data_IF_627658591143
#
_entry.id   IF_627658591143
#
_cell.length_a   1.000
_cell.length_b   1.000
_cell.length_c   1.000
_cell.angle_alpha   90.00
_cell.angle_beta   90.00
_cell.angle_gamma   90.00
#
_symmetry.space_group_name_H-M   'P 1'
#
loop_
_entity.id
_entity.type
_entity.pdbx_description
1 polymer ?
#
# COMPACT_ATOMS: atom_id res chain seq x y z
N UNK A 1 1.31 -36.61 13.40
CA UNK A 1 0.78 -37.02 12.39
C UNK A 1 -0.21 -37.90 12.48
N UNK A 2 -0.43 -38.40 13.09
CA UNK A 2 -2.17 -39.59 13.69
C UNK A 2 -3.06 -39.27 14.30
N UNK A 3 -3.29 -37.80 14.51
CA UNK A 3 -4.08 -36.91 15.29
C UNK A 3 -5.10 -36.41 14.15
N UNK A 4 -4.55 -35.71 13.14
CA UNK A 4 -5.44 -34.80 12.30
C UNK A 4 -6.07 -35.62 11.14
N UNK A 5 -5.62 -36.65 10.83
CA UNK A 5 -6.26 -38.16 10.24
C UNK A 5 -7.69 -38.40 10.69
N UNK A 6 -7.44 -38.38 12.12
CA UNK A 6 -8.50 -39.03 12.77
C UNK A 6 -9.94 -38.05 12.90
N UNK A 7 -9.41 -36.57 13.13
CA UNK A 7 -10.24 -36.07 13.11
C UNK A 7 -11.05 -35.41 11.29
N UNK A 8 -10.48 -35.47 10.93
CA UNK A 8 -10.76 -35.74 9.00
C UNK A 8 -12.02 -36.86 9.23
N UNK A 9 -11.99 -38.07 9.21
CA UNK A 9 -12.79 -39.03 9.25
C UNK A 9 -14.16 -38.85 10.07
N UNK A 10 -13.38 -38.26 10.94
CA UNK A 10 -15.12 -38.02 12.07
C UNK A 10 -16.14 -37.20 11.69
N UNK A 11 -15.19 -35.69 11.23
CA UNK A 11 -16.04 -34.78 10.18
C UNK A 11 -16.76 -35.41 9.05
N UNK A 12 -16.25 -36.31 8.13
CA UNK A 12 -16.82 -36.51 7.35
C UNK A 12 -18.31 -37.70 7.55
N UNK A 13 -17.99 -38.34 8.80
CA UNK A 13 -19.24 -39.41 9.01
C UNK A 13 -20.15 -38.14 9.84
N UNK A 14 -20.21 -37.25 10.64
CA UNK A 14 -21.24 -36.14 10.80
C UNK A 14 -21.72 -35.20 9.63
N UNK A 15 -21.35 -34.72 8.28
CA UNK A 15 -21.48 -34.24 7.17
C UNK A 15 -22.78 -35.35 6.72
N UNK A 16 -22.63 -36.87 6.02
CA UNK A 16 -23.86 -37.75 6.08
C UNK A 16 -24.55 -38.00 6.69
N UNK A 17 -24.39 -37.95 8.07
CA UNK A 17 -25.69 -37.62 8.97
C UNK A 17 -26.82 -36.81 8.87
N UNK A 18 -25.86 -35.29 8.54
CA UNK A 18 -27.02 -34.37 8.45
C UNK A 18 -27.59 -34.56 7.00
N UNK A 19 -27.13 -34.84 6.05
CA UNK A 19 -27.57 -34.83 4.60
C UNK A 19 -28.96 -36.09 4.70
N UNK A 20 -29.13 -36.84 5.27
CA UNK A 20 -29.99 -37.77 4.92
C UNK A 20 -31.22 -37.35 5.85
N UNK A 21 -31.40 -36.17 7.16
CA UNK A 21 -32.13 -35.74 7.89
C UNK A 21 -33.27 -34.67 7.09
N UNK A 22 -33.15 -34.30 5.80
CA UNK A 22 -33.58 -33.60 4.94
C UNK A 22 -34.25 -34.15 4.13
N UNK A 23 -35.55 -34.93 4.59
CA UNK A 23 -36.41 -35.58 3.90
C UNK A 23 -37.40 -34.88 3.72
N UNK A 24 -37.16 -33.76 2.89
CA UNK A 24 -38.46 -32.36 2.84
C UNK A 24 -38.20 -32.48 0.72
N UNK A 25 -38.44 -33.68 0.61
CA UNK A 25 -39.64 -34.07 -0.61
C UNK A 25 -41.08 -34.17 -0.99
N UNK A 26 -41.77 -33.54 0.24
CA UNK A 26 -43.07 -33.38 0.22
C UNK A 26 -43.60 -33.03 -1.70
N UNK A 27 -44.17 -34.47 -2.07
CA UNK A 27 -45.07 -34.01 -2.93
C UNK A 27 -46.10 -33.11 -3.15
N UNK A 28 -46.20 -32.53 -4.22
CA UNK A 28 -47.32 -31.73 -4.38
C UNK A 28 -47.97 -31.81 -5.15
N UNK A 29 -49.21 -32.05 -5.03
CA UNK A 29 -50.37 -32.77 -6.00
C UNK A 29 -50.79 -31.53 -7.30
N UNK A 30 -50.68 -31.95 -8.32
CA UNK A 30 -51.08 -31.75 -9.33
C UNK A 30 -52.28 -30.82 -9.45
N UNK A 31 -51.99 -29.20 -9.06
CA UNK A 31 -52.80 -28.15 -9.95
C UNK A 31 -52.85 -27.89 -11.17
N UNK A 32 -53.88 -28.06 -12.32
CA UNK A 32 -53.96 -27.60 -13.33
C UNK A 32 -54.04 -26.01 -13.26
N UNK A 33 -52.92 -25.01 -13.10
CA UNK A 33 -52.57 -24.08 -13.72
C UNK A 33 -52.59 -23.46 -14.60
N UNK A 34 -53.48 -22.94 -15.35
CA UNK A 34 -53.60 -22.18 -16.83
C UNK A 34 -52.55 -21.13 -16.54
N UNK A 35 -51.38 -21.47 -18.21
CA UNK A 35 -50.19 -20.71 -18.12
C UNK A 35 -50.60 -19.66 -18.76
N UNK A 36 -51.24 -18.56 -18.46
CA UNK A 36 -50.55 -17.50 -19.18
C UNK A 36 -49.30 -16.96 -19.19
N UNK A 37 -48.69 -17.19 -20.52
CA UNK A 37 -47.60 -16.52 -20.44
C UNK A 37 -47.13 -15.09 -20.29
N UNK A 38 -46.24 -14.75 -19.77
CA UNK A 38 -46.15 -12.76 -19.22
C UNK A 38 -45.50 -12.40 -20.89
N UNK A 39 -46.05 -11.66 -21.43
CA UNK A 39 -45.06 -10.73 -22.35
C UNK A 39 -43.70 -10.56 -21.78
N UNK A 40 -42.52 -11.06 -22.59
CA UNK A 40 -41.60 -10.71 -21.68
C UNK A 40 -41.28 -9.38 -23.04
N UNK A 41 -40.90 -8.22 -21.80
CA UNK A 41 -40.52 -7.45 -22.57
C UNK A 41 -39.23 -7.18 -21.97
N UNK A 42 -38.14 -7.66 -22.44
CA UNK A 42 -36.57 -7.23 -21.85
C UNK A 42 -36.43 -5.92 -21.57
N UNK A 43 -36.29 -5.29 -20.50
CA UNK A 43 -36.04 -3.93 -19.82
C UNK A 43 -35.12 -3.85 -20.11
N UNK A 44 -34.12 -2.90 -21.02
CA UNK A 44 -32.90 -2.66 -21.49
C UNK A 44 -31.74 -1.87 -20.03
N UNK A 45 -32.73 -1.77 -19.12
CA UNK A 45 -32.14 -1.87 -17.74
C UNK A 45 -31.10 -2.08 -17.03
N UNK A 46 -31.21 -3.37 -17.19
CA UNK A 46 -30.82 -4.53 -16.29
C UNK A 46 -29.48 -4.83 -17.20
N UNK A 47 -29.33 -4.17 -18.34
CA UNK A 47 -28.32 -5.26 -19.26
C UNK A 47 -27.40 -3.75 -19.05
N UNK A 48 -27.49 -2.31 -19.04
CA UNK A 48 -27.24 -1.36 -18.64
C UNK A 48 -26.29 -1.17 -17.28
N UNK A 49 -26.92 -2.08 -16.33
CA UNK A 49 -26.52 -1.98 -14.89
C UNK A 49 -25.73 -3.34 -14.53
N UNK A 50 -25.37 -4.51 -15.49
CA UNK A 50 -24.27 -5.41 -15.29
C UNK A 50 -23.46 -4.74 -16.34
N UNK A 51 -23.61 -3.96 -17.09
CA UNK A 51 -22.47 -3.29 -17.99
C UNK A 51 -21.56 -2.20 -16.99
N UNK A 52 -22.23 -2.10 -15.90
CA UNK A 52 -21.38 -0.74 -15.08
C UNK A 52 -20.62 -1.31 -14.21
N UNK A 53 -21.31 -2.57 -13.77
CA UNK A 53 -20.71 -3.12 -12.91
C UNK A 53 -19.46 -4.24 -13.15
N UNK A 54 -19.23 -4.70 -14.62
CA UNK A 54 -18.50 -5.03 -15.22
C UNK A 54 -17.39 -3.99 -15.50
N UNK A 55 -17.80 -2.53 -15.62
CA UNK A 55 -16.43 -1.62 -16.27
C UNK A 55 -16.22 -1.44 -14.74
N UNK A 56 -16.71 -1.01 -13.63
CA UNK A 56 -16.10 -0.70 -12.27
C UNK A 56 -15.12 -2.01 -11.76
N UNK A 57 -15.70 -3.16 -12.33
CA UNK A 57 -14.89 -4.28 -11.40
C UNK A 57 -13.37 -4.95 -12.29
N UNK A 58 -13.50 -4.09 -13.48
CA UNK A 58 -12.04 -4.02 -14.61
C UNK A 58 -11.59 -2.81 -14.38
N UNK A 59 -11.77 -1.93 -13.98
CA UNK A 59 -11.14 -0.51 -13.45
C UNK A 59 -10.64 -0.89 -12.40
N UNK A 60 -10.67 -1.66 -11.32
CA UNK A 60 -9.82 -1.67 -10.10
C UNK A 60 -8.72 -2.38 -10.39
N UNK A 61 -8.63 -3.63 -10.91
CA UNK A 61 -7.43 -4.43 -11.73
C UNK A 61 -6.51 -4.05 -12.30
N UNK A 62 -6.44 -2.90 -12.41
CA UNK A 62 -4.93 -2.05 -13.47
C UNK A 62 -4.52 -1.45 -12.27
N UNK A 63 -3.91 -1.53 -11.38
CA UNK A 63 -3.24 -0.98 -10.43
C UNK A 63 -1.51 -2.20 -10.11
N UNK A 64 -1.36 -2.00 -11.00
CA UNK A 64 0.15 -2.89 -11.58
C UNK A 64 1.35 -1.96 -11.20
N UNK A 65 1.87 -2.09 -9.80
CA UNK A 65 2.94 -1.42 -9.62
C UNK A 65 2.90 0.20 -9.04
N UNK A 66 1.90 0.90 -8.61
CA UNK A 66 2.10 1.52 -7.02
C UNK A 66 2.64 0.71 -6.20
N UNK A 67 3.75 1.01 -6.22
CA UNK A 67 4.81 0.67 -5.08
C UNK A 67 3.98 1.56 -3.58
N UNK A 68 2.74 1.38 -3.02
CA UNK A 68 2.33 1.32 -1.52
C UNK A 68 3.41 1.29 -0.79
N UNK A 69 4.66 2.10 -0.98
CA UNK A 69 5.51 2.39 0.30
C UNK A 69 5.63 3.77 0.78
N UNK A 70 4.75 3.59 2.18
CA UNK A 70 4.80 4.63 2.88
C UNK A 70 3.52 5.57 2.72
N UNK A 71 2.49 5.11 3.51
CA UNK A 71 1.45 6.07 2.98
C UNK A 71 1.39 6.72 4.29
N UNK A 72 2.56 7.22 4.80
CA UNK A 72 2.37 8.19 6.23
C UNK A 72 2.69 9.56 6.16
N UNK A 73 2.68 10.04 4.78
CA UNK A 73 2.58 11.43 4.41
C UNK A 73 1.11 12.23 3.85
N UNK A 74 -0.19 11.62 4.17
CA UNK A 74 -1.32 12.48 3.66
C UNK A 74 -1.13 13.03 5.00
N UNK A 75 -0.95 14.68 4.72
CA UNK A 75 -1.64 15.97 5.50
C UNK A 75 -0.13 16.54 6.14
N UNK A 76 1.04 15.99 5.68
CA UNK A 76 2.19 16.55 6.02
C UNK A 76 3.08 17.64 5.02
N UNK A 77 2.91 18.76 5.67
CA UNK A 77 3.89 19.97 4.37
C UNK A 77 5.43 19.19 4.38
N UNK A 78 4.88 18.91 2.89
CA UNK A 78 7.10 18.64 2.56
C UNK A 78 7.06 20.05 1.96
N UNK A 79 8.68 20.01 2.68
CA UNK A 79 9.67 20.95 2.33
C UNK A 79 10.79 20.65 1.42
N UNK A 80 10.71 21.32 0.14
CA UNK A 80 11.60 20.93 -0.83
C UNK A 80 12.76 21.43 -0.45
N UNK A 81 13.83 20.42 -1.11
CA UNK A 81 15.15 20.34 -0.42
C UNK A 81 15.85 21.86 -0.59
N UNK A 82 15.61 22.15 -1.48
CA UNK A 82 16.60 23.86 -2.26
C UNK A 82 16.27 24.44 -0.64
N UNK A 83 15.03 24.82 -0.53
CA UNK A 83 14.96 25.84 0.97
C UNK A 83 15.98 25.52 1.98
N UNK A 84 15.86 24.11 2.55
CA UNK A 84 16.83 23.64 4.12
C UNK A 84 18.51 24.51 3.68
N UNK A 85 18.66 24.38 2.14
CA UNK A 85 20.41 25.10 2.15
C UNK A 85 20.32 26.39 2.90
N UNK A 86 19.01 27.42 2.67
CA UNK A 86 19.34 28.43 3.38
C UNK A 86 18.35 28.74 4.71
N UNK A 87 18.47 27.66 5.52
CA UNK A 87 18.50 27.38 6.90
C UNK A 87 19.60 26.18 7.78
N UNK A 88 20.80 26.61 7.23
CA UNK A 88 21.53 25.24 7.63
C UNK A 88 21.39 24.98 8.95
N UNK A 89 21.32 25.22 9.99
CA UNK A 89 20.47 24.88 11.64
C UNK A 89 19.61 25.12 12.36
N UNK A 90 18.21 24.96 11.56
CA UNK A 90 17.17 25.14 12.11
C UNK A 90 17.11 23.82 12.86
N UNK A 91 17.01 23.42 14.40
CA UNK A 91 16.53 22.60 15.18
C UNK A 91 14.90 21.81 14.68
N UNK A 92 14.32 22.67 13.48
CA UNK A 92 13.12 22.11 13.23
C UNK A 92 13.06 21.23 12.38
N UNK A 93 11.66 20.08 12.59
CA UNK A 93 11.56 18.99 12.02
C UNK A 93 10.94 19.18 10.52
N UNK A 94 11.45 18.85 9.36
CA UNK A 94 11.10 18.53 8.45
C UNK A 94 10.81 17.43 8.12
N UNK A 95 9.51 17.83 6.55
CA UNK A 95 9.14 16.25 5.80
C UNK A 95 10.11 16.19 4.39
N UNK A 96 10.82 15.38 3.98
CA UNK A 96 11.36 15.46 3.13
C UNK A 96 10.96 14.35 1.95
N UNK A 97 10.44 14.87 0.62
CA UNK A 97 9.81 13.90 -0.60
C UNK A 97 10.88 13.38 -1.54
N UNK A 98 11.22 11.95 -1.93
CA UNK A 98 12.19 12.14 -2.97
C UNK A 98 12.47 10.80 -3.46
N UNK A 99 13.16 10.40 -4.53
CA UNK A 99 13.66 9.17 -4.53
C UNK A 99 15.08 9.35 -4.08
N UNK A 100 15.44 7.81 -3.76
CA UNK A 100 16.48 7.08 -3.19
C UNK A 100 17.86 7.03 -4.34
N UNK A 101 18.93 7.94 -4.44
CA UNK A 101 19.89 7.73 -5.74
C UNK A 101 21.18 7.24 -5.03
N UNK A 102 21.63 7.36 -3.92
CA UNK A 102 22.70 6.64 -3.07
C UNK A 102 22.25 6.07 -1.86
N UNK A 103 23.11 4.95 -1.43
CA UNK A 103 23.12 4.70 -0.54
C UNK A 103 24.43 4.87 0.44
N UNK A 104 24.92 5.39 1.86
CA UNK A 104 26.09 4.94 1.99
C UNK A 104 25.98 4.28 3.28
N UNK A 105 26.91 3.28 3.49
CA UNK A 105 26.35 2.59 4.91
C UNK A 105 27.49 3.76 5.84
N UNK A 106 26.73 3.56 7.06
CA UNK A 106 27.23 4.27 8.92
C UNK A 106 27.77 3.13 9.83
N UNK A 107 28.03 3.43 10.88
CA UNK A 107 28.72 2.47 11.68
C UNK A 107 27.61 2.12 12.37
N UNK A 108 26.40 2.51 12.65
CA UNK A 108 24.82 2.08 13.48
C UNK A 108 24.03 2.70 13.05
N UNK A 109 24.15 3.64 11.54
CA UNK A 109 23.04 3.90 10.81
C UNK A 109 23.03 4.13 9.23
N UNK A 110 22.76 4.30 7.95
CA UNK A 110 22.45 4.61 6.99
C UNK A 110 22.22 5.80 6.70
N UNK A 111 22.92 6.70 5.25
CA UNK A 111 22.87 7.70 4.76
C UNK A 111 22.15 7.38 3.31
N UNK A 112 21.36 8.35 3.13
CA UNK A 112 20.61 7.64 2.32
C UNK A 112 20.80 9.44 1.24
N UNK A 113 21.26 8.87 0.21
CA UNK A 113 21.18 10.28 -1.07
C UNK A 113 19.67 10.48 -1.46
N UNK A 114 18.85 11.20 -1.15
CA UNK A 114 17.77 11.67 -1.64
C UNK A 114 17.49 12.82 -2.61
N UNK A 115 16.91 12.43 -3.65
CA UNK A 115 16.50 13.53 -4.98
C UNK A 115 15.16 14.07 -4.71
N UNK A 116 14.88 15.10 -4.77
CA UNK A 116 13.47 16.31 -5.46
C UNK A 116 14.04 16.48 -6.70
N UNK A 117 12.75 17.31 -7.24
CA UNK A 117 12.66 18.26 -8.38
C UNK A 117 13.53 19.24 -8.17
N UNK A 118 14.29 19.70 -6.82
CA UNK A 118 14.70 21.05 -6.26
C UNK A 118 16.40 21.06 -6.21
N UNK A 119 16.50 19.58 -5.70
CA UNK A 119 17.57 19.02 -5.42
C UNK A 119 18.20 17.99 -4.87
N UNK A 120 19.29 17.79 -4.08
CA UNK A 120 19.73 16.29 -2.88
C UNK A 120 20.40 16.63 -2.05
N UNK A 121 19.81 15.53 -1.45
CA UNK A 121 20.53 16.01 0.06
C UNK A 121 20.67 14.71 0.49
N UNK A 122 21.52 14.62 1.78
CA UNK A 122 21.38 13.55 2.44
C UNK A 122 21.04 13.60 3.82
N UNK A 123 20.07 12.08 4.23
CA UNK A 123 19.20 11.87 5.51
C UNK A 123 19.59 10.72 5.74
N UNK A 124 20.21 10.51 7.52
CA UNK A 124 20.41 10.02 7.99
C UNK A 124 19.35 9.07 8.76
N UNK A 125 19.05 7.83 8.38
CA UNK A 125 18.03 7.08 9.28
C UNK A 125 18.73 5.63 10.09
N UNK A 126 18.09 5.24 10.59
CA UNK A 126 18.12 4.00 11.30
C UNK A 126 17.54 3.05 10.42
N UNK A 127 16.59 3.27 9.43
CA UNK A 127 15.36 2.69 8.24
C UNK A 127 16.37 1.74 7.42
N UNK A 128 16.57 0.35 7.35
CA UNK A 128 17.02 -0.37 6.82
C UNK A 128 16.78 -1.15 5.08
N UNK A 129 15.47 -0.98 5.59
CA UNK A 129 14.85 -1.30 4.62
C UNK A 129 14.38 -0.43 2.70
N UNK A 130 15.25 0.52 2.82
CA UNK A 130 15.46 1.86 1.63
C UNK A 130 16.44 1.16 0.44
N UNK A 131 15.70 0.72 -0.67
CA UNK A 131 16.53 0.73 -1.87
C UNK A 131 16.93 1.96 -2.84
N UNK A 132 17.98 1.88 -3.51
CA UNK A 132 17.69 3.02 -4.78
C UNK A 132 17.19 2.26 -5.25
N UNK A 133 16.15 3.73 -5.88
CA UNK A 133 15.06 3.87 -6.69
C UNK A 133 13.84 4.52 -6.09
N UNK A 134 13.69 3.41 -4.85
CA UNK A 134 12.49 4.16 -4.06
C UNK A 134 12.20 5.38 -3.63
N UNK A 135 11.09 5.79 -3.55
CA UNK A 135 10.09 6.55 -3.85
C UNK A 135 9.90 7.06 -2.04
N UNK A 136 10.68 7.54 -1.30
CA UNK A 136 10.36 7.97 0.20
C UNK A 136 10.23 8.85 0.96
N UNK A 137 9.52 9.15 1.74
CA UNK A 137 9.22 10.34 2.85
C UNK A 137 9.90 10.12 4.02
N UNK A 138 10.98 11.04 4.07
CA UNK A 138 11.54 11.23 5.44
C UNK A 138 11.48 12.35 6.56
N UNK A 139 11.61 12.05 7.46
CA UNK A 139 11.22 13.19 8.38
C UNK A 139 12.51 12.87 9.15
N UNK A 140 12.96 14.03 9.96
CA UNK A 140 14.47 14.84 10.66
C UNK A 140 14.50 16.11 10.59
N UNK A 141 15.22 16.48 11.83
CA UNK A 141 15.96 17.81 11.79
C UNK A 141 16.84 18.13 10.82
N UNK A 142 17.27 19.51 10.37
CA UNK A 142 17.81 19.85 9.59
C UNK A 142 19.22 19.78 10.71
N UNK A 143 20.43 19.77 9.97
CA UNK A 143 21.65 19.95 10.24
C UNK A 143 22.78 20.35 9.66
N UNK A 144 23.51 20.82 10.09
CA UNK A 144 24.73 21.58 9.22
C UNK A 144 25.82 21.08 9.99
N UNK A 145 27.09 20.41 9.05
CA UNK A 145 28.45 20.42 9.36
C UNK A 145 29.38 20.99 8.39
N UNK A 146 30.08 22.32 9.10
CA UNK A 146 31.08 22.53 8.81
C UNK A 146 32.33 21.65 8.84
N UNK A 147 32.96 21.97 7.85
CA UNK A 147 34.16 21.32 6.95
C UNK A 147 35.40 22.14 6.63
N UNK A 148 35.88 22.82 7.32
CA UNK A 148 37.22 23.78 6.73
C UNK A 148 38.12 23.32 6.17
N UNK A 149 38.53 23.47 5.02
CA UNK A 149 39.93 22.73 4.18
C UNK A 149 40.65 23.93 3.48
N UNK A 150 42.05 24.45 3.94
CA UNK A 150 42.59 25.27 3.25
C UNK A 150 41.97 26.92 2.99
N UNK A 151 41.16 26.64 4.47
CA UNK A 151 40.36 27.99 4.54
C UNK A 151 39.30 28.55 3.66
N UNK A 152 38.52 27.56 2.80
CA UNK A 152 37.41 26.95 2.18
C UNK A 152 36.59 26.37 2.94
N UNK A 153 35.05 26.60 3.18
CA UNK A 153 33.86 26.03 4.17
C UNK A 153 33.36 24.77 2.76
N UNK A 154 33.65 23.94 3.18
CA UNK A 154 33.19 22.35 2.53
C UNK A 154 31.67 21.99 3.40
N UNK A 155 31.14 22.70 3.94
CA UNK A 155 30.09 22.33 5.06
C UNK A 155 29.04 21.54 4.22
N UNK A 156 27.98 21.07 4.29
CA UNK A 156 26.89 20.61 4.18
C UNK A 156 25.65 20.69 4.89
N UNK A 157 24.63 20.82 4.44
CA UNK A 157 22.94 20.69 5.18
C UNK A 157 22.50 19.23 4.82
N UNK A 158 22.10 18.54 5.67
CA UNK A 158 21.27 17.07 5.68
C UNK A 158 20.54 16.87 7.25
N UNK A 159 19.81 16.32 6.43
CA UNK A 159 18.72 15.44 7.72
C UNK A 159 18.91 14.28 8.63
N UNK A 160 19.02 14.23 10.04
CA UNK A 160 18.63 13.51 10.71
C UNK A 160 17.55 12.97 11.39
N UNK A 161 16.99 11.83 11.57
CA UNK A 161 15.93 11.26 11.90
C UNK A 161 16.64 11.21 13.07
N UNK A 162 15.43 11.06 13.92
CA UNK A 162 15.58 10.82 15.89
C UNK A 162 15.03 9.44 16.00
#
# INVERSE_FOLDING_TARGET
MLQAHKFYINFKKECHQWIDKTQIYKKIPNSKFKIRKPKSYYLPSTVFYLGLIYFLTVGLVSCSNFSFFGINAFGANVTPIRELRSQPDSNTTVYIQGKVEKIAPLLKRRAYLVRDETGKIWAITNQTNLRVGDQVVIKGQIRYRSIPIANREYGEVYIEEK
#
